data_IF_758649367766
#
_entry.id   IF_758649367766
#
_cell.length_a   1.000
_cell.length_b   1.000
_cell.length_c   1.000
_cell.angle_alpha   90.00
_cell.angle_beta   90.00
_cell.angle_gamma   90.00
#
_symmetry.space_group_name_H-M   'P 1'
#
loop_
_entity.id
_entity.type
_entity.pdbx_description
1 polymer ?
#
# COMPACT_ATOMS: atom_id res chain seq x y z
N UNK A 1 18.92 0.77 3.64
CA UNK A 1 17.87 0.06 3.36
C UNK A 1 16.75 1.10 2.35
N UNK A 2 16.24 0.84 1.17
CA UNK A 2 15.88 1.57 0.22
C UNK A 2 14.12 1.31 0.80
N UNK A 3 13.56 2.42 0.25
CA UNK A 3 12.23 2.39 0.34
C UNK A 3 11.54 1.53 0.11
N UNK A 4 11.47 0.75 -1.07
CA UNK A 4 11.37 -0.45 -1.29
C UNK A 4 11.24 -1.75 -1.04
N UNK A 5 12.51 -1.80 -0.30
CA UNK A 5 13.40 -2.88 1.11
C UNK A 5 12.29 -2.74 2.03
N UNK A 6 12.19 -1.38 2.53
CA UNK A 6 10.78 -1.40 3.71
C UNK A 6 9.69 -1.81 3.41
N UNK A 7 8.82 -1.73 2.28
CA UNK A 7 7.80 -2.12 2.14
C UNK A 7 7.42 -3.31 1.84
N UNK A 8 8.69 -4.16 1.18
CA UNK A 8 9.21 -5.09 1.13
C UNK A 8 8.92 -6.65 2.37
N UNK A 9 9.99 -5.60 2.94
CA UNK A 9 9.59 -5.97 4.58
C UNK A 9 8.62 -6.05 5.72
N UNK A 10 7.80 -5.16 4.84
CA UNK A 10 6.52 -5.23 6.25
C UNK A 10 5.32 -6.04 5.51
N UNK A 11 5.44 -6.99 4.68
CA UNK A 11 4.64 -7.73 4.09
C UNK A 11 4.78 -9.07 5.14
N UNK A 12 3.39 -9.78 5.38
CA UNK A 12 3.44 -10.85 6.24
C UNK A 12 2.95 -12.21 5.57
N UNK A 13 1.71 -11.93 4.42
CA UNK A 13 1.39 -13.01 3.56
C UNK A 13 0.69 -12.80 2.75
N UNK A 14 0.05 -13.51 1.76
CA UNK A 14 -1.09 -13.31 0.77
C UNK A 14 -2.32 -14.10 1.47
N UNK A 15 -3.06 -13.89 1.18
CA UNK A 15 -4.73 -14.81 1.53
C UNK A 15 -5.44 -14.44 0.20
N UNK A 16 -5.49 -15.39 -0.42
CA UNK A 16 -6.06 -15.26 -2.02
C UNK A 16 -6.06 -14.50 -2.64
N UNK A 17 -6.88 -13.35 -2.61
CA UNK A 17 -6.66 -11.84 -3.45
C UNK A 17 -5.97 -10.71 -2.56
N UNK A 18 -6.01 -11.09 -1.29
CA UNK A 18 -5.28 -9.89 -0.72
C UNK A 18 -4.06 -10.56 0.23
N UNK A 19 -3.15 -8.93 -0.09
CA UNK A 19 -2.10 -9.17 0.19
C UNK A 19 -1.61 -8.23 1.92
N UNK A 20 -1.26 -9.19 2.99
CA UNK A 20 -1.35 -8.72 4.09
C UNK A 20 0.11 -7.83 4.61
N UNK A 21 0.14 -6.72 4.80
CA UNK A 21 1.44 -6.01 5.30
C UNK A 21 0.94 -5.50 7.10
N UNK A 22 1.73 -5.48 7.85
CA UNK A 22 2.03 -4.75 9.08
C UNK A 22 3.15 -3.89 8.93
N UNK A 23 2.81 -2.84 9.01
CA UNK A 23 3.56 -1.43 9.08
C UNK A 23 4.02 -1.27 10.37
N UNK A 24 5.32 -1.59 11.10
CA UNK A 24 5.49 -1.32 12.19
C UNK A 24 5.99 0.02 12.35
N UNK A 25 5.58 0.44 14.15
CA UNK A 25 6.33 1.81 14.77
C UNK A 25 7.07 2.08 14.43
N UNK A 26 8.30 1.75 14.12
CA UNK A 26 9.65 2.38 13.54
C UNK A 26 9.79 2.17 12.22
N UNK A 27 8.99 2.58 11.51
CA UNK A 27 8.81 2.44 10.21
C UNK A 27 9.50 3.62 9.85
N UNK A 28 10.38 3.93 8.85
CA UNK A 28 10.93 5.29 8.45
C UNK A 28 10.26 6.45 8.40
N UNK A 29 8.91 6.12 7.41
CA UNK A 29 7.69 6.84 7.26
C UNK A 29 7.18 8.44 8.16
N UNK A 30 7.27 7.12 9.19
CA UNK A 30 6.91 8.23 10.95
C UNK A 30 8.28 8.97 11.38
N UNK A 31 9.45 9.20 11.00
CA UNK A 31 10.08 9.63 11.37
C UNK A 31 9.70 11.04 10.96
N UNK A 32 10.20 12.18 12.26
CA UNK A 32 9.81 13.45 11.65
C UNK A 32 8.32 13.64 11.10
N UNK A 33 7.47 13.31 10.97
CA UNK A 33 5.74 13.97 10.37
C UNK A 33 4.84 13.72 11.31
N UNK A 34 4.30 15.04 11.25
CA UNK A 34 3.10 14.85 12.72
C UNK A 34 3.65 14.32 13.83
N UNK A 35 4.33 15.21 14.29
CA UNK A 35 4.37 14.82 15.85
C UNK A 35 3.11 14.72 17.07
N UNK A 36 3.44 13.98 17.48
CA UNK A 36 2.08 13.36 18.54
C UNK A 36 0.84 12.87 17.48
N UNK A 37 0.94 12.38 16.33
CA UNK A 37 -0.29 11.70 15.30
C UNK A 37 0.29 11.70 14.33
N UNK A 38 1.60 10.61 14.40
CA UNK A 38 2.48 10.06 13.12
C UNK A 38 0.98 9.08 12.30
N UNK A 39 1.21 9.39 10.73
CA UNK A 39 0.26 8.70 9.96
C UNK A 39 1.62 8.38 8.46
N UNK A 40 1.09 7.44 8.07
CA UNK A 40 1.43 6.94 6.98
C UNK A 40 1.39 7.71 5.76
N UNK A 41 2.33 8.40 4.86
CA UNK A 41 1.97 9.42 3.45
C UNK A 41 1.36 8.31 2.44
N UNK A 42 0.47 8.97 1.71
CA UNK A 42 -0.08 8.90 0.59
C UNK A 42 1.02 7.99 -0.38
N UNK A 43 2.19 8.71 -0.66
CA UNK A 43 3.17 8.61 -1.55
C UNK A 43 4.11 7.09 -0.80
N UNK A 44 3.87 6.83 0.99
CA UNK A 44 3.49 5.46 0.80
C UNK A 44 3.00 4.45 0.35
N UNK A 45 1.58 4.40 0.70
CA UNK A 45 0.43 4.03 0.25
C UNK A 45 0.57 3.35 -1.06
N UNK A 46 0.48 4.33 -1.87
CA UNK A 46 1.27 3.50 -3.11
C UNK A 46 2.63 2.75 -3.80
N UNK A 47 3.31 3.21 -2.85
CA UNK A 47 4.37 2.26 -2.80
C UNK A 47 4.22 1.01 -2.44
N UNK A 48 3.37 0.57 -1.38
CA UNK A 48 2.78 -0.67 -0.57
C UNK A 48 2.35 -1.21 -1.96
N UNK A 49 1.03 -0.67 -2.47
CA UNK A 49 0.20 -0.74 -3.43
C UNK A 49 1.52 -1.52 -4.90
N UNK A 50 2.06 -0.63 -4.86
CA UNK A 50 3.28 -1.53 -6.13
C UNK A 50 4.09 -2.71 -6.08
N UNK A 51 4.49 -2.63 -4.41
CA UNK A 51 4.78 -4.14 -3.80
C UNK A 51 3.71 -4.27 -4.19
N UNK A 52 2.83 -5.08 -3.67
CA UNK A 52 1.56 -5.61 -3.58
C UNK A 52 1.11 -6.47 -5.21
N UNK A 53 1.42 -5.29 -5.91
CA UNK A 53 1.00 -5.55 -7.40
C UNK A 53 2.30 -6.45 -8.09
N UNK A 54 3.68 -6.02 -7.85
CA UNK A 54 4.87 -6.89 -8.00
C UNK A 54 4.29 -8.25 -7.77
N UNK A 55 4.03 -8.61 -6.78
CA UNK A 55 3.94 -10.41 -6.33
C UNK A 55 2.76 -10.59 -6.45
N UNK A 56 1.57 -10.19 -7.07
CA UNK A 56 0.43 -10.26 -7.74
C UNK A 56 0.77 -10.79 -9.33
N UNK A 57 1.64 -9.94 -10.09
CA UNK A 57 1.99 -9.88 -11.19
C UNK A 57 3.16 -10.79 -11.39
N UNK A 58 4.04 -11.25 -10.47
CA UNK A 58 5.00 -12.05 -10.46
C UNK A 58 6.49 -11.19 -11.59
N UNK A 59 6.19 -10.28 -10.98
CA UNK A 59 7.39 -9.40 -11.92
C UNK A 59 7.33 -8.20 -11.38
N UNK A 60 8.14 -7.71 -11.33
CA UNK A 60 8.82 -5.81 -10.37
C UNK A 60 7.44 -4.83 -11.37
N UNK A 61 6.63 -3.73 -10.40
CA UNK A 61 5.86 -3.15 -11.38
C UNK A 61 6.22 -1.84 -10.31
N UNK A 62 6.07 -0.60 -10.81
CA UNK A 62 6.16 0.41 -10.23
C UNK A 62 4.68 0.91 -11.31
N UNK A 63 4.16 2.48 -9.94
CA UNK A 63 3.16 3.29 -10.41
C UNK A 63 3.84 4.19 -11.34
N UNK A 64 2.83 3.63 -12.44
CA UNK A 64 3.07 4.63 -13.65
C UNK A 64 2.05 6.14 -13.71
N UNK A 65 0.63 5.70 -12.89
CA UNK A 65 -0.46 7.11 -12.65
C UNK A 65 -1.18 6.74 -11.68
N UNK A 66 -1.55 7.79 -11.19
CA UNK A 66 -2.37 7.66 -9.72
C UNK A 66 -3.64 8.42 -10.53
N UNK A 67 -4.41 7.51 -10.86
CA UNK A 67 -6.04 8.27 -11.81
C UNK A 67 -6.51 9.16 -10.40
N UNK A 68 -7.17 8.82 -9.26
CA UNK A 68 -7.83 8.92 -8.41
C UNK A 68 -7.39 8.41 -7.11
N UNK A 69 -7.77 8.97 -5.92
CA UNK A 69 -7.42 8.44 -4.52
C UNK A 69 -8.41 9.08 -3.69
N UNK A 70 -8.89 8.50 -2.88
CA UNK A 70 -9.56 8.36 -1.71
C UNK A 70 -9.13 8.32 -0.23
N UNK A 71 -8.87 8.80 0.72
CA UNK A 71 -8.27 8.50 1.58
C UNK A 71 -9.34 8.86 3.09
N UNK A 72 -9.74 7.79 3.62
CA UNK A 72 -10.84 8.38 4.66
C UNK A 72 -10.02 8.06 6.14
N UNK A 73 -9.30 7.43 6.24
CA UNK A 73 -8.31 7.09 7.60
C UNK A 73 -7.12 7.19 7.52
N UNK A 74 -6.34 7.65 8.54
CA UNK A 74 -5.33 7.33 8.44
C UNK A 74 -4.67 6.07 8.75
N UNK A 75 -3.48 5.92 8.27
CA UNK A 75 -2.36 4.15 8.90
C UNK A 75 -1.69 4.34 9.35
N UNK A 76 -1.68 4.54 10.57
CA UNK A 76 -0.95 4.96 12.27
C UNK A 76 0.06 3.81 12.15
N UNK A 77 1.44 4.38 13.40
CA UNK A 77 2.19 3.16 13.39
C UNK A 77 1.39 1.65 13.60
N UNK A 78 2.27 0.68 13.82
CA UNK A 78 1.58 -1.04 14.04
C UNK A 78 0.19 -1.17 13.92
N UNK A 79 0.41 -0.25 12.70
CA UNK A 79 -1.09 -0.91 11.27
C UNK A 79 -0.69 -2.48 10.88
N UNK A 80 -1.87 -2.93 11.22
CA UNK A 80 -2.20 -4.22 10.10
C UNK A 80 -3.10 -3.92 8.79
N UNK A 81 -2.51 -3.69 7.49
CA UNK A 81 -3.09 -3.45 6.44
C UNK A 81 -3.57 -4.63 5.72
N UNK A 82 -4.21 -4.56 4.71
CA UNK A 82 -5.05 -5.72 3.57
C UNK A 82 -4.90 -4.91 2.66
N UNK A 83 -4.54 -5.54 1.32
CA UNK A 83 -4.36 -4.34 0.27
C UNK A 83 -5.15 -5.53 -0.85
N UNK A 84 -6.34 -5.13 -1.58
CA UNK A 84 -6.66 -5.67 -2.69
C UNK A 84 -7.20 -5.42 -3.53
N UNK A 85 -6.79 -5.89 -4.91
CA UNK A 85 -6.92 -5.27 -6.07
C UNK A 85 -8.11 -5.76 -7.02
N UNK A 86 -8.93 -4.65 -7.57
CA UNK A 86 -10.04 -4.87 -8.73
C UNK A 86 -9.94 -4.40 -9.45
N UNK A 87 -9.37 -5.33 -10.99
CA UNK A 87 -8.98 -4.84 -12.35
C UNK A 87 -10.55 -3.67 -13.04
N UNK A 88 -9.96 -2.75 -13.69
CA UNK A 88 -10.77 -2.15 -14.56
C UNK A 88 -9.93 -2.09 -15.30
N UNK A 89 -11.04 -1.18 -16.23
CA UNK A 89 -10.16 -0.85 -18.03
C UNK A 89 -9.54 -0.49 -18.32
N UNK A 90 -8.90 -0.90 -19.14
CA UNK A 90 -7.67 0.17 -19.48
C UNK A 90 -6.10 -0.62 -19.07
N UNK A 91 -5.99 -1.59 -18.40
CA UNK A 91 -4.83 -1.54 -17.40
C UNK A 91 -4.88 -1.14 -16.37
N UNK A 92 -6.34 -0.40 -15.43
CA UNK A 92 -6.04 0.08 -14.70
C UNK A 92 -6.54 -0.88 -13.14
N UNK A 93 -6.27 -0.65 -12.08
CA UNK A 93 -6.49 -1.56 -10.71
C UNK A 93 -7.13 -0.18 -9.54
N UNK A 94 -7.92 -1.07 -9.49
CA UNK A 94 -9.08 -0.42 -7.78
C UNK A 94 -8.33 -1.21 -6.93
N UNK A 95 -7.48 -0.03 -5.71
CA UNK A 95 -6.50 -0.95 -4.79
C UNK A 95 -7.38 -0.23 -3.49
N UNK A 96 -7.85 -1.22 -2.65
CA UNK A 96 -8.13 -0.82 -1.18
C UNK A 96 -7.38 -1.49 -0.33
N UNK A 97 -6.98 -0.50 0.65
CA UNK A 97 -6.40 -0.42 1.84
C UNK A 97 -7.72 -1.03 2.61
N UNK A 98 -7.23 -1.74 3.66
CA UNK A 98 -8.15 -1.99 4.97
C UNK A 98 -7.24 -2.48 6.21
N UNK A 99 -8.04 -2.04 7.52
CA UNK A 99 -7.81 -2.40 8.55
C UNK A 99 -7.71 -4.12 8.43
N UNK A 100 -6.92 -4.55 9.17
CA UNK A 100 -7.50 -6.39 9.36
C UNK A 100 -7.73 -6.09 10.80
N UNK A 101 -7.63 -5.39 11.20
CA UNK A 101 -8.24 -5.80 12.64
C UNK A 101 -9.49 -5.20 12.79
N UNK A 102 -10.34 -4.21 12.39
CA UNK A 102 -11.49 -3.45 12.06
C UNK A 102 -12.22 -3.18 10.81
N UNK A 103 -11.69 -3.82 9.92
CA UNK A 103 -12.08 -4.26 8.41
C UNK A 103 -12.23 -2.30 7.69
N UNK A 104 -12.38 -1.56 8.24
CA UNK A 104 -12.50 -0.31 8.14
C UNK A 104 -11.58 -0.01 6.67
N UNK A 105 -11.65 0.57 5.82
CA UNK A 105 -11.28 1.01 4.77
C UNK A 105 -9.66 2.26 4.91
N UNK A 106 -8.87 2.31 4.84
CA UNK A 106 -8.30 3.40 4.95
C UNK A 106 -8.24 4.30 3.74
N UNK A 107 -8.19 3.48 2.38
CA UNK A 107 -7.93 4.22 1.31
C UNK A 107 -8.50 3.21 0.20
N UNK A 108 -8.63 4.27 -0.71
CA UNK A 108 -8.95 4.13 -1.96
C UNK A 108 -8.12 4.62 -3.33
N UNK A 109 -7.10 3.43 -4.13
CA UNK A 109 -6.63 4.08 -5.01
C UNK A 109 -6.92 3.85 -6.25
N UNK A 110 -6.89 4.52 -7.20
CA UNK A 110 -7.25 3.94 -8.78
C UNK A 110 -6.06 4.09 -9.16
N UNK A 111 -5.43 3.04 -9.93
CA UNK A 111 -3.68 3.41 -10.45
C UNK A 111 -3.49 2.16 -11.47
N UNK A 112 -2.44 2.76 -12.15
CA UNK A 112 -1.76 2.07 -13.11
C UNK A 112 -0.68 1.67 -13.29
N UNK A 113 -0.10 0.77 -13.53
CA UNK A 113 1.37 0.08 -13.13
C UNK A 113 2.45 0.06 -14.61
N UNK A 114 3.39 0.12 -14.37
CA UNK A 114 3.98 -0.65 -15.54
C UNK A 114 5.28 -1.34 -14.89
N UNK A 115 5.76 -1.79 -15.91
CA UNK A 115 6.46 -2.84 -15.77
C UNK A 115 8.27 -2.14 -15.43
N UNK A 116 9.03 -2.71 -14.15
CA UNK A 116 10.74 -2.06 -14.32
C UNK A 116 11.19 -2.54 -14.72
N UNK A 117 11.90 -1.78 -15.85
CA UNK A 117 13.19 -2.39 -16.96
C UNK A 117 14.46 -2.57 -16.00
#
# INVERSE_FOLDING_TARGET
>A
MSLEENFSACFVRREENSFLYHIPADFPAFNGHFEGNPLLPAVCQMGLCAEALSRQEGKPVEVAEVVRSKFMRPIGPGSRVRISFTPRPEGKFLAELSSLSTEEKFSQIILRVKEVI
#
